data_IF_565065433339
#
_entry.id   IF_565065433339
#
_cell.length_a   1.000
_cell.length_b   1.000
_cell.length_c   1.000
_cell.angle_alpha   90.00
_cell.angle_beta   90.00
_cell.angle_gamma   90.00
#
_symmetry.space_group_name_H-M   'P 1'
#
loop_
_entity.id
_entity.type
_entity.pdbx_description
1 polymer ?
#
# COMPACT_ATOMS: atom_id res chain seq x y z
N UNK A 1 -3.23 -17.31 3.95
CA UNK A 1 -1.45 -17.12 3.52
C UNK A 1 -0.95 -16.84 4.79
N UNK A 2 0.44 -16.68 5.15
CA UNK A 2 1.17 -15.54 6.06
C UNK A 2 1.93 -15.27 5.19
N UNK A 3 2.53 -14.06 5.99
CA UNK A 3 3.50 -13.17 5.74
C UNK A 3 4.75 -13.59 5.41
N UNK A 4 5.74 -13.08 4.31
CA UNK A 4 6.78 -14.13 3.60
C UNK A 4 6.00 -15.44 2.59
N UNK A 5 5.03 -15.89 2.66
CA UNK A 5 4.32 -17.16 1.41
C UNK A 5 4.70 -16.18 0.24
N UNK A 6 5.07 -17.25 -0.99
CA UNK A 6 5.29 -16.70 -2.14
C UNK A 6 3.98 -17.17 -3.01
N UNK A 7 3.58 -16.50 -4.08
CA UNK A 7 3.04 -16.95 -4.95
C UNK A 7 3.20 -16.92 -6.62
N UNK A 8 3.14 -17.94 -6.94
CA UNK A 8 3.01 -17.82 -8.81
C UNK A 8 2.26 -16.93 -9.57
N UNK A 9 2.17 -16.28 -9.82
CA UNK A 9 0.93 -15.47 -10.62
C UNK A 9 1.46 -15.92 -11.99
N UNK A 10 0.61 -15.62 -13.06
CA UNK A 10 0.45 -16.14 -14.73
C UNK A 10 0.17 -15.17 -15.05
N UNK A 11 1.04 -14.51 -15.71
CA UNK A 11 0.67 -12.74 -16.59
C UNK A 11 0.07 -13.75 -17.96
N UNK A 12 -0.82 -13.07 -18.67
CA UNK A 12 -1.98 -12.64 -19.03
C UNK A 12 -1.47 -11.61 -20.31
N UNK A 13 -1.13 -11.78 -21.79
CA UNK A 13 -1.13 -11.06 -23.03
C UNK A 13 -2.18 -11.15 -23.65
N UNK A 14 -2.57 -9.69 -23.55
CA UNK A 14 -3.68 -9.05 -24.70
C UNK A 14 -3.19 -8.20 -25.78
N UNK A 15 -4.55 -7.93 -26.98
CA UNK A 15 -4.14 -6.78 -27.72
C UNK A 15 -5.10 -5.87 -27.36
N UNK A 16 -4.97 -4.60 -27.30
CA UNK A 16 -6.70 -3.78 -27.28
C UNK A 16 -7.15 -3.96 -28.77
N UNK A 17 -8.44 -3.50 -28.63
CA UNK A 17 -9.03 -4.28 -29.77
C UNK A 17 -9.20 -2.60 -30.51
N UNK A 18 -9.02 -1.38 -29.54
CA UNK A 18 -9.04 -0.35 -30.30
C UNK A 18 -7.90 0.57 -31.02
N UNK A 19 -6.47 0.25 -30.01
CA UNK A 19 -5.46 0.67 -30.51
C UNK A 19 -4.58 0.01 -30.94
N UNK A 20 -4.56 -1.50 -30.92
CA UNK A 20 -3.60 -2.55 -30.62
C UNK A 20 -2.43 -2.71 -30.29
N UNK A 21 -2.78 -1.96 -29.02
CA UNK A 21 -1.45 -2.15 -28.03
C UNK A 21 -1.43 -3.23 -26.78
N UNK A 22 -0.69 -4.34 -26.88
CA UNK A 22 -0.56 -4.90 -26.19
C UNK A 22 -0.29 -4.61 -24.74
N UNK A 23 -1.10 -5.62 -23.96
CA UNK A 23 -1.38 -5.27 -23.03
C UNK A 23 -1.37 -6.40 -21.69
N UNK A 24 -0.52 -6.44 -20.92
CA UNK A 24 -0.36 -7.66 -19.86
C UNK A 24 -0.82 -7.58 -18.86
N UNK A 25 -1.84 -8.48 -18.21
CA UNK A 25 -2.25 -8.39 -16.72
C UNK A 25 -1.58 -9.19 -15.88
N UNK A 26 -1.48 -8.73 -14.78
CA UNK A 26 -0.07 -8.99 -13.80
C UNK A 26 -0.68 -10.25 -12.91
N UNK A 27 -2.32 -10.05 -12.34
CA UNK A 27 -2.85 -10.61 -11.24
C UNK A 27 -3.71 -11.29 -11.85
N UNK A 28 -4.28 -12.75 -11.09
CA UNK A 28 -5.56 -13.11 -10.98
C UNK A 28 -6.54 -12.72 -11.41
N UNK A 29 -7.46 -12.73 -12.05
CA UNK A 29 -9.15 -12.39 -12.27
C UNK A 29 -10.02 -12.55 -11.17
N UNK A 30 -9.55 -13.54 -10.31
CA UNK A 30 -10.43 -14.28 -9.41
C UNK A 30 -10.12 -13.84 -8.22
N UNK A 31 -8.82 -13.33 -8.37
CA UNK A 31 -8.49 -12.37 -6.48
C UNK A 31 -8.35 -10.73 -7.32
N UNK A 32 -9.19 -9.53 -6.14
CA UNK A 32 -9.49 -8.89 -5.43
C UNK A 32 -7.73 -8.33 -5.66
N UNK A 33 -7.51 -7.57 -6.91
CA UNK A 33 -6.19 -6.57 -6.43
C UNK A 33 -6.26 -5.34 -7.23
N UNK A 34 -5.16 -4.69 -6.79
CA UNK A 34 -5.10 -3.25 -6.72
C UNK A 34 -4.00 -2.20 -6.41
N UNK A 35 -3.38 -1.36 -7.33
CA UNK A 35 -2.14 -0.89 -6.94
C UNK A 35 -2.44 0.39 -6.24
N UNK A 36 -1.25 0.81 -5.60
CA UNK A 36 -1.40 1.80 -4.64
C UNK A 36 -1.91 3.58 -5.14
N UNK A 37 -1.96 4.76 -4.59
CA UNK A 37 -1.86 5.83 -5.19
C UNK A 37 -0.81 6.06 -5.97
N UNK A 38 -1.56 7.18 -7.02
CA UNK A 38 -0.13 7.48 -8.54
C UNK A 38 1.21 8.00 -7.94
N UNK A 39 1.04 8.71 -7.12
CA UNK A 39 1.69 9.52 -6.53
C UNK A 39 2.79 9.00 -5.76
N UNK A 40 2.38 7.57 -5.18
CA UNK A 40 3.36 6.97 -4.04
C UNK A 40 4.50 5.89 -5.07
N UNK A 41 5.69 5.82 -4.40
CA UNK A 41 6.60 4.89 -5.23
C UNK A 41 6.15 3.17 -5.22
N UNK A 42 6.09 2.72 -6.05
CA UNK A 42 5.62 1.17 -6.05
C UNK A 42 6.43 0.30 -7.19
N UNK A 43 7.40 1.17 -7.87
CA UNK A 43 8.51 0.15 -8.79
C UNK A 43 10.05 0.41 -7.59
N UNK A 44 10.76 -0.53 -7.80
CA UNK A 44 12.18 -0.55 -7.35
C UNK A 44 12.67 0.60 -8.91
N UNK A 45 13.93 1.16 -8.34
CA UNK A 45 14.70 1.80 -9.20
C UNK A 45 14.67 1.12 -10.50
N UNK A 46 15.38 0.16 -10.58
CA UNK A 46 15.45 -0.60 -11.92
C UNK A 46 14.35 -1.01 -12.94
N UNK A 47 13.20 -0.77 -12.16
CA UNK A 47 12.04 -1.56 -12.42
C UNK A 47 11.75 -3.13 -12.27
N UNK A 48 12.78 -3.89 -11.88
CA UNK A 48 12.53 -5.04 -11.39
C UNK A 48 11.41 -5.69 -10.67
N UNK A 49 10.64 -4.85 -9.64
CA UNK A 49 9.83 -5.21 -9.13
C UNK A 49 8.66 -4.14 -8.48
N UNK A 50 7.63 -4.63 -8.31
CA UNK A 50 6.40 -4.05 -8.15
C UNK A 50 5.55 -4.20 -6.87
N UNK A 51 5.23 -3.52 -6.55
CA UNK A 51 4.46 -3.54 -4.92
C UNK A 51 2.89 -3.48 -5.79
N UNK A 52 1.93 -4.26 -5.22
CA UNK A 52 0.69 -3.97 -4.98
C UNK A 52 0.38 -4.72 -3.84
N UNK A 53 -1.28 -4.37 -4.02
CA UNK A 53 -2.06 -5.30 -2.63
C UNK A 53 -2.99 -6.13 -3.84
N UNK A 54 -3.44 -6.84 -2.75
CA UNK A 54 -4.28 -8.37 -3.12
C UNK A 54 -5.10 -9.17 -1.92
N UNK A 55 -6.08 -9.57 -2.06
CA UNK A 55 -6.61 -10.22 -1.19
C UNK A 55 -6.66 -12.08 -1.05
N UNK A 56 -5.51 -12.81 -1.48
CA UNK A 56 -4.95 -13.78 -1.26
C UNK A 56 -4.99 -14.43 -0.10
N UNK A 57 -5.11 -13.89 0.79
CA UNK A 57 -5.57 -14.65 2.10
C UNK A 57 -6.23 -14.16 2.99
N UNK A 58 -7.57 -13.36 2.23
CA UNK A 58 -8.99 -12.96 2.84
C UNK A 58 -8.78 -11.43 3.75
N UNK A 59 -7.59 -11.03 3.57
CA UNK A 59 -7.23 -9.54 4.00
C UNK A 59 -6.65 -9.51 2.19
N UNK A 60 -6.90 -7.61 2.49
CA UNK A 60 -6.13 -6.73 1.93
C UNK A 60 -4.55 -6.48 2.27
N UNK A 61 -3.89 -7.11 1.80
CA UNK A 61 -2.04 -7.34 2.03
C UNK A 61 -1.28 -6.76 1.00
N UNK A 62 -0.26 -6.40 1.38
CA UNK A 62 1.24 -5.85 0.50
C UNK A 62 1.47 -6.91 0.08
N UNK A 63 1.92 -7.08 -1.59
CA UNK A 63 2.82 -7.88 -2.07
C UNK A 63 4.21 -7.18 -2.67
N UNK A 64 4.91 -7.27 -2.99
CA UNK A 64 6.01 -7.63 -3.85
C UNK A 64 6.28 -8.63 -4.94
N UNK A 65 6.19 -8.09 -6.36
CA UNK A 65 5.97 -8.74 -7.63
C UNK A 65 7.31 -8.91 -7.94
N UNK A 66 8.04 -10.00 -7.98
CA UNK A 66 8.82 -9.84 -9.03
C UNK A 66 9.15 -10.45 -10.38
N UNK A 67 9.02 -8.97 -11.24
CA UNK A 67 8.34 -9.00 -12.72
C UNK A 67 8.88 -9.80 -13.57
N UNK A 68 10.15 -10.31 -13.76
CA UNK A 68 10.53 -11.12 -14.78
C UNK A 68 10.46 -12.66 -14.16
N UNK A 69 9.98 -12.85 -13.18
CA UNK A 69 9.72 -14.47 -12.42
C UNK A 69 8.80 -14.60 -12.28
N UNK A 70 7.64 -13.31 -12.59
CA UNK A 70 6.30 -13.98 -11.82
C UNK A 70 6.00 -14.22 -10.73
N UNK A 71 6.89 -14.10 -9.81
CA UNK A 71 6.67 -14.55 -8.17
C UNK A 71 6.13 -13.34 -7.27
N UNK A 72 5.34 -13.14 -6.60
CA UNK A 72 5.15 -12.51 -5.36
C UNK A 72 5.69 -12.49 -3.92
N UNK A 73 6.10 -12.17 -3.20
CA UNK A 73 6.33 -12.66 -1.39
C UNK A 73 5.24 -11.31 -1.03
N UNK A 74 4.50 -12.17 0.01
CA UNK A 74 3.69 -11.82 1.17
C UNK A 74 4.61 -10.49 2.40
N UNK A 75 4.15 -9.28 1.76
CA UNK A 75 5.53 -8.32 2.98
C UNK A 75 4.13 -8.38 4.12
N UNK A 76 2.76 -7.88 4.02
CA UNK A 76 2.18 -7.84 5.65
C UNK A 76 1.13 -8.60 5.92
N UNK A 77 0.62 -8.85 6.60
CA UNK A 77 -0.38 -10.23 7.19
C UNK A 77 -1.61 -9.38 7.99
N UNK A 78 -3.05 -9.98 8.38
CA UNK A 78 -4.02 -9.90 8.84
C UNK A 78 -4.80 -8.48 8.42
N UNK A 79 -5.90 -8.35 9.55
CA UNK A 79 -6.64 -7.05 8.79
C UNK A 79 -6.23 -5.70 8.60
N UNK A 80 -6.36 -4.71 8.97
CA UNK A 80 -6.25 -3.11 8.82
C UNK A 80 -5.00 -2.38 8.19
N UNK A 81 -4.51 -3.09 6.90
CA UNK A 81 -3.59 -2.20 5.92
C UNK A 81 -4.15 -1.22 5.31
N UNK A 82 -3.70 -0.13 5.33
CA UNK A 82 -4.03 1.06 4.16
C UNK A 82 -3.71 0.67 3.04
N UNK A 83 -4.58 -0.18 2.18
CA UNK A 83 -3.50 -1.00 0.68
C UNK A 83 -3.55 0.22 0.02
N UNK A 84 -3.73 1.85 -0.03
CA UNK A 84 -3.40 2.85 -0.91
C UNK A 84 -2.14 3.21 -0.71
N UNK A 85 -2.16 3.71 0.69
CA UNK A 85 -1.03 4.99 0.79
C UNK A 85 0.54 4.28 0.91
N UNK A 86 0.34 2.92 1.15
CA UNK A 86 1.96 2.12 0.85
C UNK A 86 2.89 2.64 -0.20
N UNK A 87 4.25 2.83 0.45
CA UNK A 87 5.27 3.32 -0.59
C UNK A 87 6.08 2.38 -0.57
N UNK A 88 7.95 2.56 -1.50
CA UNK A 88 8.30 1.81 -1.06
C UNK A 88 9.64 3.13 -0.51
N UNK A 89 10.96 2.88 -0.15
CA UNK A 89 11.88 3.35 0.17
C UNK A 89 12.77 3.91 -1.09
N UNK A 90 13.76 4.73 -0.92
CA UNK A 90 14.46 5.59 -2.32
C UNK A 90 15.45 4.21 -2.61
N UNK A 91 15.63 3.57 -1.02
CA UNK A 91 17.05 2.98 -1.90
C UNK A 91 16.40 1.66 -1.77
N UNK A 92 14.97 1.13 -2.16
CA UNK A 92 14.50 -0.20 -2.40
C UNK A 92 14.65 -1.36 -1.23
N UNK A 93 14.70 -0.72 -0.18
CA UNK A 93 14.88 -1.17 0.88
C UNK A 93 13.76 -1.89 2.17
N UNK A 94 12.79 -0.97 1.80
CA UNK A 94 11.93 -0.85 2.63
C UNK A 94 10.52 -0.77 2.15
N UNK A 95 9.21 -1.11 2.86
CA UNK A 95 8.03 -0.41 2.42
C UNK A 95 7.45 0.56 3.71
N UNK A 96 7.10 1.36 3.17
CA UNK A 96 6.22 2.23 4.70
C UNK A 96 4.48 2.18 4.43
N UNK A 97 3.83 1.80 5.16
CA UNK A 97 2.50 2.02 5.17
C UNK A 97 1.62 1.99 6.64
N UNK A 98 0.31 2.21 6.58
CA UNK A 98 -0.51 2.59 7.99
C UNK A 98 -1.28 1.46 7.98
N UNK A 99 -1.40 1.26 9.06
CA UNK A 99 -2.06 0.34 9.86
C UNK A 99 -3.32 0.43 10.96
N UNK A 100 -4.38 0.04 10.74
CA UNK A 100 -5.38 0.50 11.92
C UNK A 100 -6.03 2.12 12.06
N UNK A 101 -5.18 2.29 10.85
CA UNK A 101 -5.43 4.19 10.59
C UNK A 101 -4.65 4.91 11.25
N UNK A 102 -4.38 4.65 12.61
CA UNK A 102 -2.89 5.04 13.45
C UNK A 102 -1.66 4.66 13.08
N UNK A 103 -0.88 3.67 13.05
CA UNK A 103 0.10 3.37 13.34
C UNK A 103 0.95 3.20 11.61
N UNK A 104 2.03 3.92 11.87
CA UNK A 104 3.14 4.08 10.19
C UNK A 104 3.72 3.08 10.69
N UNK A 105 3.94 2.34 10.06
CA UNK A 105 4.70 0.91 10.09
C UNK A 105 5.94 0.99 8.93
N UNK A 106 7.11 0.44 8.91
CA UNK A 106 8.22 0.03 8.41
C UNK A 106 8.47 -1.47 8.01
N UNK A 107 8.35 -2.14 7.07
CA UNK A 107 8.92 -3.29 6.48
C UNK A 107 10.14 -3.63 5.73
N UNK A 108 11.33 -3.85 6.03
CA UNK A 108 12.49 -4.46 5.58
C UNK A 108 12.09 -5.35 4.76
N UNK A 109 12.31 -5.08 3.30
CA UNK A 109 11.76 -6.03 2.28
C UNK A 109 12.66 -7.54 2.22
N UNK A 110 13.92 -7.71 3.00
CA UNK A 110 14.93 -9.30 2.82
C UNK A 110 14.28 -9.58 4.04
N UNK A 111 14.27 -8.90 5.23
CA UNK A 111 14.01 -9.71 6.45
C UNK A 111 12.38 -9.64 6.63
N UNK A 112 11.50 -9.38 6.18
CA UNK A 112 9.70 -8.89 6.59
C UNK A 112 9.99 -8.46 7.85
N UNK A 113 10.83 -7.88 8.50
CA UNK A 113 10.59 -7.40 10.07
C UNK A 113 10.06 -6.19 9.70
N UNK A 114 8.86 -5.97 10.75
CA UNK A 114 8.55 -4.63 10.99
C UNK A 114 8.61 -4.11 12.28
N UNK A 115 8.26 -1.70 11.99
CA UNK A 115 9.04 -1.31 13.16
C UNK A 115 7.81 -0.56 12.90
N UNK A 116 7.22 0.03 13.78
CA UNK A 116 7.15 1.08 14.26
C UNK A 116 7.93 2.15 13.92
N UNK A 117 7.09 2.82 13.28
CA UNK A 117 7.63 4.37 12.86
C UNK A 117 7.14 5.58 13.78
N UNK A 118 5.99 5.61 13.67
CA UNK A 118 5.15 6.46 14.54
C UNK A 118 3.71 5.67 14.76
N UNK A 119 3.22 6.60 15.64
CA UNK A 119 1.78 6.43 16.05
C UNK A 119 0.94 7.83 16.42
N UNK A 120 0.08 7.77 15.66
CA UNK A 120 -0.86 9.35 15.78
C UNK A 120 -1.63 9.13 17.27
N UNK A 121 -1.43 10.18 17.88
CA UNK A 121 -2.09 10.24 19.16
C UNK A 121 -3.31 10.40 19.34
N UNK A 122 -3.98 9.56 20.20
CA UNK A 122 -5.14 9.33 20.34
C UNK A 122 -6.67 10.24 20.41
N UNK A 123 -5.35 11.98 20.78
CA UNK A 123 -6.01 12.93 20.81
C UNK A 123 -6.85 13.21 19.06
N UNK A 124 -5.94 12.75 17.87
CA UNK A 124 -6.10 13.19 16.40
C UNK A 124 -6.66 11.89 16.14
N UNK A 125 -7.11 11.73 14.76
CA UNK A 125 -7.97 10.99 13.90
C UNK A 125 -6.28 10.91 12.97
N UNK A 126 -5.78 9.73 12.08
CA UNK A 126 -4.76 9.57 11.22
C UNK A 126 -5.79 9.59 10.41
N UNK A 127 -5.45 10.13 9.41
CA UNK A 127 -5.52 9.89 7.80
C UNK A 127 -4.44 8.37 7.43
N UNK A 128 -4.99 7.52 6.89
CA UNK A 128 -4.20 6.40 6.22
C UNK A 128 -3.22 6.83 5.31
N UNK A 129 -2.97 7.71 5.13
CA UNK A 129 -2.06 8.40 3.49
C UNK A 129 -0.95 9.41 4.06
N UNK A 130 0.15 8.54 4.39
CA UNK A 130 1.79 9.36 4.49
C UNK A 130 2.09 10.01 3.11
N UNK A 131 2.91 10.97 2.91
CA UNK A 131 3.30 11.51 1.81
C UNK A 131 5.02 11.64 2.23
N UNK A 132 5.80 10.80 1.34
CA UNK A 132 7.44 11.12 1.87
C UNK A 132 7.61 12.38 0.78
N UNK A 133 8.73 12.86 1.42
CA UNK A 133 9.35 13.73 0.09
C UNK A 133 10.04 12.89 -0.89
N UNK A 134 10.84 13.37 -1.94
CA UNK A 134 11.50 12.14 -2.70
C UNK A 134 12.94 11.42 -2.50
N UNK A 135 13.74 11.91 -1.12
CA UNK A 135 14.69 11.20 -0.30
C UNK A 135 13.98 10.67 1.10
N UNK A 136 12.94 10.41 1.41
CA UNK A 136 12.14 10.38 2.44
C UNK A 136 12.95 10.72 3.40
N UNK A 137 13.54 12.07 3.59
CA UNK A 137 14.07 12.27 4.86
C UNK A 137 12.91 13.34 6.19
N UNK A 138 11.80 13.38 5.12
CA UNK A 138 10.34 14.43 5.62
C UNK A 138 9.16 13.37 4.95
N UNK A 139 8.02 13.32 6.26
CA UNK A 139 6.86 12.78 5.85
C UNK A 139 5.49 13.96 6.14
N UNK A 140 4.97 13.93 5.20
CA UNK A 140 3.60 14.71 5.37
C UNK A 140 2.16 13.75 5.51
N UNK A 141 2.14 13.62 7.08
CA UNK A 141 0.41 12.91 7.28
C UNK A 141 -0.45 14.07 7.34
N UNK A 142 -1.92 14.04 6.90
CA UNK A 142 -2.56 14.66 6.93
C UNK A 142 -3.33 13.81 8.08
N UNK A 143 -4.10 14.59 9.22
CA UNK A 143 -4.89 14.18 10.12
C UNK A 143 -6.20 15.28 10.44
N UNK A 144 -7.23 15.35 11.09
CA UNK A 144 -8.10 16.10 11.60
C UNK A 144 -7.89 16.20 13.26
N UNK A 145 -8.35 16.92 13.34
CA UNK A 145 -8.23 17.10 15.24
C UNK A 145 -9.46 16.61 15.56
N UNK A 146 -9.24 15.83 16.51
CA UNK A 146 -10.65 15.64 17.58
C UNK A 146 -10.99 16.92 18.20
N UNK A 147 -11.95 17.89 17.90
CA UNK A 147 -12.59 18.40 18.60
C UNK A 147 -14.12 17.85 17.71
N UNK A 148 -13.86 16.66 18.39
CA UNK A 148 -15.78 16.04 18.43
C UNK A 148 -16.36 17.28 18.53
N UNK A 149 -17.39 17.88 16.92
CA UNK A 149 -18.46 18.67 17.29
C UNK A 149 -19.33 17.66 17.15
N UNK A 150 -20.16 17.37 18.62
CA UNK A 150 -21.58 16.52 18.38
C UNK A 150 -22.48 16.76 17.30
N UNK A 151 -22.96 15.92 17.26
CA UNK A 151 -23.74 15.82 15.63
C UNK A 151 -24.62 16.70 15.57
N UNK A 152 -25.09 17.63 16.31
CA UNK A 152 -26.00 18.18 16.93
C UNK A 152 -25.40 19.81 16.43
N UNK A 153 -23.99 20.20 16.51
CA UNK A 153 -23.07 21.22 16.05
C UNK A 153 -22.95 21.20 14.84
N UNK A 154 -23.12 19.93 14.56
CA UNK A 154 -22.43 19.79 12.91
C UNK A 154 -23.64 20.27 11.95
N UNK A 155 -24.65 20.21 12.38
CA UNK A 155 -26.40 21.04 11.75
C UNK A 155 -26.38 22.11 12.20
N UNK A 156 -25.92 22.89 13.08
CA UNK A 156 -26.19 24.22 13.45
C UNK A 156 -25.14 25.22 12.76
N UNK A 157 -24.02 24.84 12.26
CA UNK A 157 -23.29 25.80 11.85
C UNK A 157 -23.42 25.44 9.96
N UNK A 158 -24.51 24.95 9.45
CA UNK A 158 -24.16 24.95 8.36
C UNK A 158 -25.21 25.88 7.91
N UNK A 159 -25.08 27.12 6.88
CA UNK A 159 -25.47 28.36 6.35
C UNK A 159 -26.69 27.63 5.37
#
# INVERSE_FOLDING_TARGET
MAKGMRVKLNYHVSHDPDTGAEVTRLTPPEVTCHRNYFYQKCFFNDGSHLLFAGEFDGHWNYYLLNIASAEAVQLTEGAGDNTFGGFLSPDDKSLYYVKNDRILLEVNLTTLAEREVYRVSDDWVGYGTWVANSDCSKLVGIGDCQKRLDATQRLADFP
#
